data_IF_546590202277
#
_entry.id   IF_546590202277
#
_cell.length_a   1.000
_cell.length_b   1.000
_cell.length_c   1.000
_cell.angle_alpha   90.00
_cell.angle_beta   90.00
_cell.angle_gamma   90.00
#
_symmetry.space_group_name_H-M   'P 1'
#
loop_
_entity.id
_entity.type
_entity.pdbx_description
1 polymer ?
#
# COMPACT_ATOMS: atom_id res chain seq x y z
N UNK A 1 19.48 49.87 17.74
CA UNK A 1 18.83 48.87 16.73
C UNK A 1 19.50 48.06 16.93
N UNK A 2 17.87 47.09 16.85
CA UNK A 2 17.45 45.63 16.90
C UNK A 2 17.77 45.35 16.14
N UNK A 3 18.39 44.48 15.77
CA UNK A 3 18.78 43.52 14.34
C UNK A 3 17.61 42.12 14.68
N UNK A 4 16.89 42.63 13.53
CA UNK A 4 15.74 41.67 13.42
C UNK A 4 16.72 40.42 12.64
N UNK A 5 16.40 39.29 13.93
CA UNK A 5 16.43 37.62 13.43
C UNK A 5 15.25 37.33 12.14
N UNK A 6 16.58 37.90 10.88
CA UNK A 6 15.50 37.23 9.48
C UNK A 6 15.43 35.68 10.16
N UNK A 7 14.20 35.47 10.71
CA UNK A 7 13.89 33.69 10.63
C UNK A 7 13.94 33.21 9.09
N UNK A 8 14.92 31.83 8.71
CA UNK A 8 14.85 30.82 8.06
C UNK A 8 13.61 30.58 7.25
N UNK A 9 13.26 30.61 5.95
CA UNK A 9 11.70 30.17 5.47
C UNK A 9 11.28 28.45 6.61
N UNK A 10 10.08 28.87 6.93
CA UNK A 10 9.65 27.42 7.54
C UNK A 10 9.90 26.27 7.14
N UNK A 11 9.99 25.33 8.14
CA UNK A 11 10.51 23.89 7.74
C UNK A 11 9.30 23.62 6.75
N UNK A 12 9.71 22.49 5.75
CA UNK A 12 8.41 22.10 5.15
C UNK A 12 8.33 20.37 5.30
N UNK A 13 7.05 19.90 6.15
CA UNK A 13 6.68 18.72 6.51
C UNK A 13 6.15 18.13 5.45
N UNK A 14 5.93 18.56 4.29
CA UNK A 14 5.29 17.97 3.52
C UNK A 14 5.58 16.55 3.07
N UNK A 15 4.72 16.09 2.49
CA UNK A 15 5.58 14.50 1.97
C UNK A 15 5.71 13.26 2.74
N UNK A 16 6.19 11.97 2.80
CA UNK A 16 6.12 11.10 3.45
C UNK A 16 7.66 10.88 4.21
N UNK A 17 7.72 9.60 5.48
CA UNK A 17 8.66 9.89 6.11
C UNK A 17 8.24 8.57 6.60
N UNK A 18 9.86 7.92 6.82
CA UNK A 18 9.37 6.06 7.82
C UNK A 18 10.54 6.29 8.91
N UNK A 19 10.00 5.80 9.42
CA UNK A 19 10.64 5.79 10.62
C UNK A 19 12.22 5.19 10.61
N UNK A 20 13.02 5.59 11.28
CA UNK A 20 14.27 5.52 11.05
C UNK A 20 15.02 4.14 10.94
N UNK A 21 14.16 3.01 12.57
CA UNK A 21 15.43 2.21 13.10
C UNK A 21 14.64 0.88 12.85
N UNK A 22 13.38 1.02 12.11
CA UNK A 22 12.84 -0.30 11.69
C UNK A 22 11.83 -0.05 9.98
N UNK A 23 11.56 1.00 9.60
CA UNK A 23 10.40 1.09 8.57
C UNK A 23 9.37 1.06 8.37
N UNK A 24 8.84 0.37 10.17
CA UNK A 24 7.63 0.03 10.24
C UNK A 24 6.59 0.80 10.43
N UNK A 25 6.72 2.30 10.81
CA UNK A 25 5.72 3.36 11.02
C UNK A 25 5.94 4.12 9.69
N UNK A 26 5.09 4.62 8.79
CA UNK A 26 5.05 5.52 8.58
C UNK A 26 4.48 6.83 8.56
N UNK A 27 4.47 8.49 8.01
CA UNK A 27 4.43 8.86 8.21
C UNK A 27 3.90 10.16 7.14
N UNK A 28 2.48 10.74 6.71
CA UNK A 28 2.02 11.16 5.59
C UNK A 28 1.70 12.59 6.21
N UNK A 29 2.37 13.23 5.27
CA UNK A 29 1.78 15.02 5.33
C UNK A 29 1.26 15.42 4.40
N UNK A 30 0.15 16.18 4.66
CA UNK A 30 -0.74 16.62 3.50
C UNK A 30 -0.51 18.30 3.94
N UNK A 31 -0.34 19.40 2.89
CA UNK A 31 -0.71 20.42 3.44
C UNK A 31 -2.52 20.66 3.33
N UNK A 32 -3.10 21.81 3.97
CA UNK A 32 -4.22 21.54 3.99
C UNK A 32 -4.98 23.05 4.02
N UNK A 33 -5.50 23.28 3.48
CA UNK A 33 -5.94 24.50 2.27
C UNK A 33 -6.20 25.40 3.83
N UNK A 34 -6.25 25.31 4.65
CA UNK A 34 -6.66 26.18 5.65
C UNK A 34 -5.12 26.31 6.32
N UNK A 35 -4.24 26.15 5.70
CA UNK A 35 -2.84 25.89 6.75
C UNK A 35 -2.56 25.07 7.71
N UNK A 36 -1.21 24.53 7.68
CA UNK A 36 -0.65 23.42 8.27
C UNK A 36 -1.24 22.00 7.48
N UNK A 37 -0.70 21.19 8.09
CA UNK A 37 -0.97 19.48 7.64
C UNK A 37 -2.22 18.66 8.05
N UNK A 38 -3.08 18.08 7.33
CA UNK A 38 -3.35 16.20 7.56
C UNK A 38 -2.33 15.43 7.48
N UNK A 39 -2.20 15.05 8.90
CA UNK A 39 -1.00 14.33 9.38
C UNK A 39 -1.80 12.32 9.40
N UNK A 40 -1.69 11.61 8.97
CA UNK A 40 -1.91 10.56 8.77
C UNK A 40 -0.24 9.12 9.28
N UNK A 41 -0.40 8.65 10.35
CA UNK A 41 0.60 7.67 10.94
C UNK A 41 -0.12 6.08 10.51
N UNK A 42 1.06 5.75 10.33
CA UNK A 42 0.56 3.88 10.12
C UNK A 42 1.77 3.26 10.88
N UNK A 43 1.40 1.78 11.52
CA UNK A 43 2.13 1.29 11.84
C UNK A 43 1.85 -0.23 11.83
N UNK A 44 2.36 -1.39 11.21
CA UNK A 44 2.15 -2.62 11.05
C UNK A 44 3.31 -3.46 11.58
N UNK A 45 2.47 -4.49 12.46
CA UNK A 45 3.54 -5.62 12.92
C UNK A 45 3.30 -6.95 12.25
N UNK A 46 4.42 -6.92 11.70
CA UNK A 46 5.22 -8.22 11.05
C UNK A 46 4.35 -9.20 11.10
N UNK A 47 3.77 -9.89 10.84
CA UNK A 47 2.65 -11.37 11.40
C UNK A 47 1.91 -10.95 12.38
N UNK A 48 1.28 -9.94 12.67
CA UNK A 48 0.34 -9.95 13.35
C UNK A 48 -0.96 -8.97 12.28
N UNK A 49 -1.67 -9.62 12.65
CA UNK A 49 -3.80 -9.31 11.95
C UNK A 49 -4.07 -7.67 12.78
N UNK A 50 -2.62 -7.23 13.20
CA UNK A 50 -3.03 -5.73 13.96
C UNK A 50 -2.26 -4.45 13.47
N UNK A 51 -3.27 -3.81 12.92
CA UNK A 51 -2.58 -2.57 12.15
C UNK A 51 -3.03 -1.02 13.26
N UNK A 52 -2.03 -0.18 13.79
CA UNK A 52 -1.93 0.92 14.32
C UNK A 52 -2.38 1.83 13.65
N UNK A 53 -3.18 3.24 13.46
CA UNK A 53 -3.86 4.15 13.10
C UNK A 53 -3.84 5.37 13.79
N UNK A 54 -2.87 6.14 13.37
CA UNK A 54 -2.96 8.00 13.68
C UNK A 54 -3.72 8.76 12.76
N UNK A 55 -4.67 9.70 13.23
CA UNK A 55 -5.03 10.70 11.87
C UNK A 55 -5.09 11.92 13.31
N UNK A 56 -4.51 12.80 12.39
CA UNK A 56 -4.56 14.41 13.09
C UNK A 56 -4.12 15.67 12.55
N UNK A 57 -4.99 16.83 12.69
CA UNK A 57 -4.51 17.93 11.87
C UNK A 57 -3.51 18.87 12.78
N UNK A 58 -2.21 18.95 11.70
CA UNK A 58 -1.11 19.66 12.58
C UNK A 58 -0.99 21.18 12.77
N UNK A 59 -0.75 22.09 13.04
CA UNK A 59 -1.17 23.36 13.00
C UNK A 59 0.68 23.79 13.61
N UNK A 60 1.10 25.16 12.75
CA UNK A 60 2.48 25.68 13.06
C UNK A 60 2.02 26.26 14.57
N UNK A 61 3.31 25.33 15.48
CA UNK A 61 3.37 25.52 16.92
C UNK A 61 4.84 26.45 17.10
N UNK A 62 5.34 27.05 18.04
CA UNK A 62 6.33 27.43 18.23
C UNK A 62 7.77 27.10 17.72
N UNK A 63 8.86 28.03 17.29
CA UNK A 63 10.40 27.28 16.98
C UNK A 63 10.23 26.23 15.47
N UNK A 64 9.38 26.80 15.44
CA UNK A 64 9.52 25.47 13.92
C UNK A 64 8.57 24.47 13.86
N UNK A 65 8.09 24.07 14.87
CA UNK A 65 7.40 23.27 15.40
C UNK A 65 6.06 22.64 14.44
N UNK A 66 5.38 21.92 14.41
CA UNK A 66 3.54 21.69 14.16
C UNK A 66 3.24 20.69 15.21
N UNK A 67 2.10 21.10 16.13
CA UNK A 67 1.68 20.91 16.92
C UNK A 67 0.02 20.21 16.55
N UNK A 68 -0.38 19.36 16.99
CA UNK A 68 -1.95 19.27 17.12
C UNK A 68 -2.49 18.37 18.64
N UNK A 69 -3.39 18.51 18.55
CA UNK A 69 -4.37 18.13 19.57
C UNK A 69 -5.70 17.75 19.61
N UNK A 70 -6.04 17.30 18.48
CA UNK A 70 -7.25 16.56 17.86
C UNK A 70 -6.39 14.82 17.44
N UNK A 71 -5.52 14.63 17.81
CA UNK A 71 -5.30 13.07 17.44
C UNK A 71 -5.91 12.00 18.02
N UNK A 72 -6.71 11.39 16.58
CA UNK A 72 -7.16 9.92 17.06
C UNK A 72 -6.36 8.77 16.76
N UNK A 73 -6.08 7.87 17.42
CA UNK A 73 -5.19 6.68 17.69
C UNK A 73 -6.16 5.58 17.44
N UNK A 74 -6.67 4.66 16.33
CA UNK A 74 -7.02 3.43 16.62
C UNK A 74 -6.45 2.38 16.42
N UNK A 75 -6.20 1.16 16.87
CA UNK A 75 -6.09 -0.41 16.62
C UNK A 75 -6.95 -1.09 15.70
N UNK A 76 -6.77 -1.38 14.88
CA UNK A 76 -7.39 -2.50 13.80
C UNK A 76 -7.20 -3.90 13.90
N UNK A 77 -8.20 -4.48 14.47
CA UNK A 77 -7.57 -6.08 14.95
C UNK A 77 -8.28 -6.80 13.64
N UNK A 78 -7.85 -7.71 12.46
CA UNK A 78 -8.46 -8.53 11.75
C UNK A 78 -8.56 -10.01 12.04
N UNK A 79 -9.39 -10.74 11.62
CA UNK A 79 -9.43 -11.92 12.41
C UNK A 79 -8.56 -12.99 11.77
N UNK A 80 -7.79 -12.68 10.60
CA UNK A 80 -6.91 -13.02 9.78
C UNK A 80 -5.89 -12.30 9.35
N UNK A 81 -4.98 -11.98 9.63
CA UNK A 81 -3.80 -11.48 8.01
C UNK A 81 -4.24 -11.67 6.63
N UNK A 82 -4.74 -10.79 6.59
CA UNK A 82 -5.11 -10.72 4.91
C UNK A 82 -6.84 -10.15 5.09
N UNK A 83 -7.78 -10.01 5.96
CA UNK A 83 -9.05 -9.94 5.64
C UNK A 83 -9.39 -8.11 5.44
N UNK A 84 -10.64 -8.42 4.54
CA UNK A 84 -10.45 -6.92 4.33
C UNK A 84 -11.55 -6.13 5.63
N UNK A 85 -12.44 -7.06 6.44
CA UNK A 85 -13.15 -7.25 7.46
C UNK A 85 -12.44 -6.82 8.91
N UNK A 86 -12.30 -5.74 9.78
CA UNK A 86 -11.79 -5.23 10.87
C UNK A 86 -12.48 -4.71 11.98
N UNK A 87 -12.10 -5.36 13.18
CA UNK A 87 -12.87 -4.40 14.00
C UNK A 87 -11.80 -3.08 14.37
N UNK A 88 -12.32 -2.22 14.60
CA UNK A 88 -11.73 -0.77 14.79
C UNK A 88 -11.74 -0.89 16.69
N UNK A 89 -10.74 -0.85 17.26
CA UNK A 89 -10.63 -0.24 18.85
C UNK A 89 -10.00 1.19 18.60
N UNK A 90 -10.87 1.94 19.04
CA UNK A 90 -10.79 3.82 19.13
C UNK A 90 -9.88 4.12 20.26
N UNK A 91 -8.59 3.68 20.75
CA UNK A 91 -7.72 3.74 21.88
C UNK A 91 -8.38 5.41 22.31
N UNK A 92 -7.99 6.47 21.63
CA UNK A 92 -8.44 7.97 22.26
C UNK A 92 -8.45 8.92 20.50
N UNK A 93 -9.17 10.09 20.98
CA UNK A 93 -9.73 11.07 20.31
C UNK A 93 -9.10 12.14 20.31
N UNK A 94 -8.35 12.62 21.05
CA UNK A 94 -8.03 14.08 21.93
C UNK A 94 -6.77 14.24 21.90
N UNK A 95 -5.68 12.90 21.29
CA UNK A 95 -4.29 12.87 21.81
C UNK A 95 -3.64 14.50 21.33
N UNK A 96 -2.43 14.68 22.03
CA UNK A 96 -1.73 15.95 21.66
C UNK A 96 -0.59 15.66 21.69
N UNK A 97 0.45 16.44 20.87
CA UNK A 97 1.72 15.91 20.26
C UNK A 97 2.22 17.03 19.36
N UNK A 98 3.53 16.82 18.83
CA UNK A 98 3.95 17.76 18.13
C UNK A 98 5.02 16.64 17.18
N UNK A 99 5.50 17.63 15.62
CA UNK A 99 6.01 17.25 15.24
C UNK A 99 7.54 18.43 15.06
N UNK A 100 8.80 17.58 14.55
CA UNK A 100 9.90 18.68 14.45
C UNK A 100 11.11 18.43 14.08
N UNK A 101 11.22 18.74 12.74
CA UNK A 101 12.12 18.57 11.79
C UNK A 101 13.75 19.11 12.48
N UNK A 102 14.46 18.03 12.88
CA UNK A 102 15.61 18.34 13.62
C UNK A 102 16.84 19.23 12.69
N UNK A 103 18.27 19.67 13.45
CA UNK A 103 18.63 19.63 12.41
C UNK A 103 19.59 18.82 11.49
N UNK A 104 19.42 17.54 11.47
CA UNK A 104 19.89 16.89 10.57
C UNK A 104 18.86 16.41 9.44
N UNK A 105 18.11 17.46 9.53
CA UNK A 105 16.84 17.11 8.84
C UNK A 105 16.30 15.92 8.95
N UNK A 106 15.46 15.29 10.17
CA UNK A 106 15.24 14.05 10.74
C UNK A 106 14.16 14.67 11.42
N UNK A 107 12.93 14.32 10.70
CA UNK A 107 11.61 14.31 11.75
C UNK A 107 11.21 13.46 13.05
N UNK A 108 11.10 14.53 13.98
CA UNK A 108 10.74 14.20 15.50
C UNK A 108 9.02 14.16 15.55
N UNK A 109 8.32 13.13 16.11
CA UNK A 109 7.13 13.06 16.30
C UNK A 109 7.43 12.91 18.24
N UNK A 110 6.88 13.54 18.37
CA UNK A 110 6.67 13.19 20.37
C UNK A 110 4.86 13.30 20.46
N UNK A 111 4.66 11.98 20.56
CA UNK A 111 3.48 11.86 21.42
C UNK A 111 3.29 12.41 22.95
N UNK A 112 2.29 13.66 23.07
CA UNK A 112 2.39 13.95 24.58
C UNK A 112 1.38 12.64 25.25
N UNK A 113 0.52 11.99 24.57
CA UNK A 113 -0.92 10.87 25.53
C UNK A 113 0.09 10.32 26.20
N UNK A 114 1.23 9.61 25.42
CA UNK A 114 1.97 8.27 26.11
C UNK A 114 3.27 8.61 26.12
N UNK A 115 4.11 9.89 25.88
CA UNK A 115 4.89 10.46 26.07
C UNK A 115 6.47 9.46 24.83
N UNK A 116 5.76 9.06 24.16
CA UNK A 116 6.13 8.22 23.16
C UNK A 116 7.43 9.51 21.93
N UNK A 117 8.60 8.95 21.49
CA UNK A 117 9.59 9.54 20.54
C UNK A 117 9.30 8.99 20.06
N UNK A 118 9.24 9.46 18.11
CA UNK A 118 9.71 8.53 17.03
C UNK A 118 10.56 9.48 16.22
N UNK A 119 11.49 8.47 15.34
CA UNK A 119 12.27 9.33 14.88
C UNK A 119 12.07 9.03 13.27
N UNK A 120 12.10 9.75 12.23
CA UNK A 120 11.41 9.37 10.69
C UNK A 120 12.23 10.18 10.19
N UNK A 121 12.85 9.46 9.09
CA UNK A 121 13.80 10.03 7.92
C UNK A 121 12.75 10.25 6.06
N UNK A 122 13.05 11.45 5.41
CA UNK A 122 11.92 12.00 4.70
C UNK A 122 12.46 10.65 3.50
N UNK A 123 11.28 10.30 3.42
CA UNK A 123 11.73 9.26 1.90
C UNK A 123 11.68 10.22 0.53
N UNK A 124 12.23 9.93 -0.19
CA UNK A 124 12.43 10.54 -1.45
C UNK A 124 11.90 9.76 -2.52
N UNK A 125 10.31 10.10 -2.87
CA UNK A 125 9.87 9.55 -3.52
C UNK A 125 10.45 9.53 -4.93
N UNK A 126 10.86 9.96 -5.08
CA UNK A 126 11.76 9.90 -6.34
C UNK A 126 13.33 9.28 -6.60
N UNK A 127 13.82 8.68 -5.17
CA UNK A 127 15.14 7.78 -5.71
C UNK A 127 15.13 6.34 -5.42
N UNK A 128 16.44 5.64 -5.75
CA UNK A 128 16.32 4.19 -6.19
C UNK A 128 16.30 3.64 -5.08
N UNK A 129 15.56 3.70 -3.60
CA UNK A 129 15.47 3.12 -2.48
C UNK A 129 14.53 3.76 -1.74
N UNK A 130 13.08 4.10 -1.96
CA UNK A 130 12.19 4.65 -1.14
C UNK A 130 11.19 3.38 -1.65
N UNK A 131 11.08 2.62 -0.84
CA UNK A 131 10.18 1.54 -0.64
C UNK A 131 9.54 2.03 0.64
N UNK A 132 8.56 2.93 0.31
CA UNK A 132 7.36 3.48 1.56
C UNK A 132 6.06 2.25 1.70
N UNK A 133 6.48 1.96 2.51
CA UNK A 133 5.43 0.97 3.28
C UNK A 133 3.95 1.53 3.03
N UNK A 134 3.06 1.44 2.34
CA UNK A 134 1.76 1.85 2.70
C UNK A 134 0.37 1.22 2.59
N UNK A 135 0.92 1.14 4.59
CA UNK A 135 -0.98 0.05 5.23
C UNK A 135 -2.01 0.58 4.69
N UNK A 136 -1.94 1.42 4.27
CA UNK A 136 -3.38 1.81 3.79
C UNK A 136 -4.09 1.54 2.69
N UNK A 137 -3.21 0.95 1.73
CA UNK A 137 -3.13 0.22 0.27
C UNK A 137 -3.83 -1.09 0.37
N UNK A 138 -3.22 -2.06 2.05
CA UNK A 138 -3.33 -3.44 2.26
C UNK A 138 -4.76 -3.80 2.00
N UNK A 139 -5.71 -2.99 2.25
CA UNK A 139 -7.61 -2.95 2.34
C UNK A 139 -7.68 -3.31 0.64
N UNK A 140 -7.01 -1.95 -0.25
CA UNK A 140 -7.27 -1.99 -1.83
C UNK A 140 -6.60 -3.74 -2.29
N UNK A 141 -5.55 -3.61 -1.82
CA UNK A 141 -4.86 -4.37 -2.26
C UNK A 141 -5.38 -6.01 -2.39
N UNK A 142 -5.77 -6.37 -1.23
CA UNK A 142 -6.81 -7.42 -1.41
C UNK A 142 -8.11 -7.67 -2.18
N UNK A 143 -8.70 -6.51 -2.01
CA UNK A 143 -10.01 -6.43 -2.75
C UNK A 143 -9.87 -6.70 -4.26
N UNK A 144 -8.64 -6.02 -4.75
CA UNK A 144 -8.29 -5.96 -5.97
C UNK A 144 -7.27 -7.39 -6.27
N UNK A 145 -6.82 -8.34 -5.24
CA UNK A 145 -6.64 -9.66 -5.35
C UNK A 145 -7.98 -10.75 -6.07
N UNK A 146 -8.90 -10.40 -5.72
CA UNK A 146 -10.36 -11.06 -6.22
C UNK A 146 -10.60 -11.07 -7.57
N UNK A 147 -9.62 -10.17 -8.10
CA UNK A 147 -10.16 -9.67 -9.44
C UNK A 147 -8.60 -10.26 -10.32
N UNK A 148 -8.14 -11.27 -10.05
CA UNK A 148 -6.65 -11.54 -10.91
C UNK A 148 -7.65 -12.57 -11.48
N UNK A 149 -7.21 -12.80 -12.30
CA UNK A 149 -7.52 -14.30 -13.35
C UNK A 149 -7.39 -15.36 -12.86
N UNK A 150 -8.03 -16.21 -12.62
CA UNK A 150 -8.01 -17.96 -12.07
C UNK A 150 -9.33 -18.70 -13.39
N UNK A 151 -8.15 -19.19 -13.98
CA UNK A 151 -9.13 -19.86 -15.27
C UNK A 151 -10.12 -19.45 -16.01
N UNK A 152 -10.22 -17.92 -15.61
CA UNK A 152 -11.33 -16.74 -16.35
C UNK A 152 -11.00 -15.30 -15.95
N UNK A 153 -11.07 -14.66 -16.81
CA UNK A 153 -11.25 -13.06 -17.05
C UNK A 153 -12.63 -12.74 -16.80
N UNK A 154 -13.33 -12.28 -15.97
CA UNK A 154 -14.32 -11.76 -15.24
C UNK A 154 -14.50 -10.30 -16.44
N UNK A 155 -16.06 -10.30 -16.49
CA UNK A 155 -15.75 -9.18 -17.27
C UNK A 155 -15.54 -8.02 -16.13
N UNK A 156 -16.14 -7.70 -15.10
CA UNK A 156 -16.47 -6.97 -14.25
C UNK A 156 -14.58 -6.33 -13.30
N UNK A 157 -13.75 -7.12 -14.02
CA UNK A 157 -12.39 -7.28 -13.55
C UNK A 157 -11.65 -5.51 -14.32
N UNK A 158 -12.50 -5.41 -15.44
CA UNK A 158 -12.16 -4.02 -16.42
C UNK A 158 -12.19 -3.10 -15.58
N UNK A 159 -12.73 -3.35 -14.43
CA UNK A 159 -13.15 -1.98 -13.33
C UNK A 159 -12.23 -1.81 -12.27
N UNK A 160 -11.00 -3.09 -12.29
CA UNK A 160 -9.84 -3.21 -11.01
C UNK A 160 -8.72 -3.16 -11.70
N UNK A 161 -8.55 -3.30 -12.91
CA UNK A 161 -6.99 -3.11 -13.42
C UNK A 161 -7.50 -1.94 -14.57
N UNK A 162 -6.30 -1.25 -14.95
CA UNK A 162 -6.10 -0.36 -15.82
C UNK A 162 -6.71 -1.19 -17.37
N UNK A 163 -6.85 0.05 -18.29
CA UNK A 163 -7.66 -0.29 -19.50
C UNK A 163 -6.30 -1.21 -20.42
N UNK A 164 -5.24 -0.72 -20.66
CA UNK A 164 -4.55 -1.36 -21.22
C UNK A 164 -3.85 -2.92 -20.60
N UNK A 165 -3.81 -3.00 -19.46
CA UNK A 165 -3.67 -4.26 -18.48
C UNK A 165 -4.89 -5.20 -18.81
N UNK A 166 -5.91 -4.67 -18.85
CA UNK A 166 -6.97 -5.26 -19.00
C UNK A 166 -7.41 -6.37 -20.38
N UNK A 167 -6.93 -5.06 -21.38
CA UNK A 167 -7.11 -5.75 -22.93
C UNK A 167 -6.28 -6.32 -23.38
N UNK A 168 -4.89 -6.32 -23.04
CA UNK A 168 -3.74 -7.08 -22.90
C UNK A 168 -4.20 -8.78 -22.43
N UNK A 169 -4.82 -8.93 -21.33
CA UNK A 169 -5.89 -10.04 -21.08
C UNK A 169 -6.42 -10.70 -21.80
N UNK A 170 -7.22 -9.78 -22.32
CA UNK A 170 -8.96 -10.00 -23.30
C UNK A 170 -8.24 -10.90 -24.36
N UNK A 171 -7.23 -9.96 -24.59
CA UNK A 171 -7.27 -10.27 -26.21
C UNK A 171 -6.13 -11.58 -26.26
N UNK A 172 -5.13 -11.83 -25.22
CA UNK A 172 -4.64 -13.20 -25.00
C UNK A 172 -5.55 -14.11 -24.57
N UNK A 173 -6.50 -14.16 -24.18
CA UNK A 173 -7.62 -15.29 -23.74
C UNK A 173 -8.98 -15.69 -24.79
N UNK A 174 -8.80 -14.61 -25.70
CA UNK A 174 -9.34 -14.44 -26.48
C UNK A 174 -8.61 -15.25 -28.32
N UNK A 175 -7.31 -15.25 -28.09
CA UNK A 175 -6.34 -16.02 -28.56
C UNK A 175 -6.48 -17.27 -29.07
N UNK A 176 -7.10 -17.46 -30.27
CA UNK A 176 -7.36 -19.05 -31.03
C UNK A 176 -6.28 -19.89 -30.93
N UNK A 177 -6.36 -21.42 -29.94
CA UNK A 177 -4.82 -21.84 -30.04
C UNK A 177 -4.88 -22.18 -31.48
N UNK A 178 -3.38 -23.10 -31.93
CA UNK A 178 -3.10 -23.05 -32.65
C UNK A 178 -3.54 -24.06 -33.63
N UNK A 179 -3.76 -23.81 -34.96
CA UNK A 179 -4.37 -25.33 -35.03
C UNK A 179 -3.17 -26.59 -35.87
N UNK A 180 -2.60 -26.37 -35.72
CA UNK A 180 -1.23 -26.98 -35.95
C UNK A 180 -1.11 -28.49 -34.97
N UNK A 181 -1.76 -28.59 -34.03
CA UNK A 181 -2.08 -29.98 -32.86
C UNK A 181 -0.70 -30.19 -32.30
N UNK A 182 -0.54 -28.53 -31.72
CA UNK A 182 0.81 -27.99 -30.70
C UNK A 182 0.06 -27.96 -29.71
N UNK A 183 0.06 -28.45 -28.24
CA UNK A 183 -0.75 -28.05 -27.31
C UNK A 183 -0.34 -27.12 -26.91
N UNK A 184 -1.41 -25.77 -26.81
CA UNK A 184 -1.41 -24.50 -26.40
C UNK A 184 -0.77 -24.42 -24.82
N UNK A 185 0.53 -24.16 -25.26
CA UNK A 185 1.14 -23.77 -23.86
C UNK A 185 0.40 -22.40 -23.28
N UNK A 186 -0.93 -22.18 -23.20
CA UNK A 186 -1.18 -21.16 -22.45
C UNK A 186 -2.19 -21.28 -20.65
N UNK A 187 -1.17 -22.53 -20.31
CA UNK A 187 -1.56 -22.83 -19.01
C UNK A 187 -0.88 -21.59 -18.30
N UNK A 188 -0.03 -20.96 -18.55
CA UNK A 188 0.37 -19.54 -17.68
C UNK A 188 -0.60 -18.54 -17.72
N UNK A 189 -1.08 -18.57 -18.62
CA UNK A 189 -2.51 -17.35 -18.81
C UNK A 189 -3.36 -17.82 -17.73
N UNK A 190 -4.08 -19.12 -16.76
CA UNK A 190 -4.90 -19.68 -16.45
C UNK A 190 -4.09 -19.83 -15.05
N UNK A 191 -3.09 -20.07 -14.85
CA UNK A 191 -2.78 -20.44 -13.68
C UNK A 191 -1.62 -19.23 -12.80
N UNK A 192 -2.55 -17.89 -12.69
CA UNK A 192 -2.21 -16.87 -12.12
C UNK A 192 -1.55 -17.11 -10.71
N UNK A 193 -2.08 -17.85 -9.65
CA UNK A 193 -2.29 -17.63 -8.60
C UNK A 193 -2.31 -19.26 -7.84
N UNK A 194 -2.93 -20.32 -8.42
CA UNK A 194 -2.93 -21.50 -7.79
C UNK A 194 -2.51 -22.36 -8.64
N UNK A 195 -1.99 -23.93 -8.36
CA UNK A 195 -1.50 -24.85 -9.82
C UNK A 195 -2.80 -25.42 -9.88
N UNK A 196 -2.84 -26.83 -10.91
CA UNK A 196 -3.34 -27.06 -11.16
C UNK A 196 -4.86 -28.34 -10.47
N UNK A 197 -4.91 -27.82 -8.92
CA UNK A 197 -5.29 -28.53 -8.11
C UNK A 197 -6.64 -28.12 -7.26
N UNK A 198 -7.33 -27.08 -8.28
CA UNK A 198 -8.69 -26.88 -8.13
C UNK A 198 -8.86 -26.45 -6.43
N UNK A 199 -7.98 -25.74 -5.82
CA UNK A 199 -7.51 -25.21 -4.73
C UNK A 199 -8.13 -23.60 -4.87
N UNK A 200 -8.86 -22.98 -3.99
CA UNK A 200 -8.63 -21.68 -3.86
C UNK A 200 -7.77 -20.34 -3.58
N UNK A 201 -7.34 -19.42 -4.11
CA UNK A 201 -6.29 -18.66 -3.35
C UNK A 201 -6.73 -18.12 -2.17
N UNK A 202 -6.20 -18.34 -1.30
CA UNK A 202 -5.80 -17.64 0.27
C UNK A 202 -5.04 -16.59 -0.24
N UNK A 203 -4.95 -15.28 -0.30
CA UNK A 203 -4.21 -14.18 -0.33
C UNK A 203 -4.15 -13.12 1.07
N UNK A 204 -2.69 -13.07 1.21
CA UNK A 204 -2.10 -12.43 2.01
C UNK A 204 -1.43 -11.08 1.55
N UNK A 205 -1.15 -9.79 2.01
CA UNK A 205 -0.24 -9.26 1.72
C UNK A 205 0.60 -9.04 2.62
N UNK A 206 2.08 -9.06 2.00
CA UNK A 206 3.06 -8.98 2.79
C UNK A 206 4.09 -7.64 2.69
N UNK A 207 3.98 -7.14 1.49
CA UNK A 207 4.40 -5.63 1.67
C UNK A 207 3.43 -4.79 0.36
N UNK A 208 2.98 -3.63 0.46
CA UNK A 208 2.70 -2.59 -0.34
C UNK A 208 3.75 -1.03 -0.43
N UNK A 209 4.59 -0.86 -1.27
CA UNK A 209 5.56 -0.05 -1.97
C UNK A 209 4.68 1.24 -3.08
N UNK A 210 5.12 2.57 -2.34
CA UNK A 210 4.57 3.69 -3.14
C UNK A 210 6.31 4.44 -4.11
N UNK A 211 6.03 3.84 -5.59
CA UNK A 211 7.16 4.50 -6.12
C UNK A 211 6.92 6.12 -5.92
N UNK A 212 5.38 6.56 -6.17
CA UNK A 212 5.00 8.01 -6.34
C UNK A 212 3.49 8.40 -5.96
N UNK A 213 2.99 9.09 -6.40
CA UNK A 213 1.56 9.69 -5.84
C UNK A 213 0.47 8.49 -6.49
N UNK A 214 1.47 7.88 -7.69
CA UNK A 214 0.30 7.70 -9.05
C UNK A 214 0.72 6.07 -8.82
N UNK A 215 1.94 5.68 -8.31
CA UNK A 215 2.05 4.15 -8.53
C UNK A 215 2.43 3.64 -7.65
N UNK A 216 2.48 2.24 -7.14
CA UNK A 216 2.48 1.76 -6.14
C UNK A 216 2.77 -0.06 -6.63
N UNK A 217 3.49 -0.62 -5.92
CA UNK A 217 3.78 -2.18 -5.89
C UNK A 217 3.75 -3.25 -4.72
N UNK A 218 2.86 -4.14 -4.67
CA UNK A 218 2.32 -4.90 -3.92
C UNK A 218 3.21 -6.24 -3.94
N UNK A 219 3.54 -6.86 -2.84
CA UNK A 219 4.04 -8.00 -2.41
C UNK A 219 2.91 -8.29 -2.31
N UNK A 220 2.11 -9.81 -2.95
CA UNK A 220 0.89 -10.37 -2.35
C UNK A 220 1.89 -12.24 -2.44
N UNK A 221 1.15 -12.39 -0.95
CA UNK A 221 1.14 -14.21 -0.48
C UNK A 221 0.16 -15.09 -0.87
N UNK A 222 0.41 -15.68 -1.77
CA UNK A 222 -0.80 -16.74 -1.91
C UNK A 222 -0.57 -18.31 -1.22
N UNK A 223 -1.22 -18.61 -0.66
CA UNK A 223 -1.79 -20.16 -0.53
C UNK A 223 -2.80 -20.69 -0.75
N UNK A 224 -2.51 -22.10 -1.06
CA UNK A 224 -3.95 -22.94 -1.51
C UNK A 224 -4.76 -23.31 0.09
N UNK A 225 -5.94 -22.53 -0.55
CA UNK A 225 -7.42 -23.03 0.36
C UNK A 225 -8.36 -24.24 -0.09
N UNK A 226 -8.12 -25.24 0.46
CA UNK A 226 -8.96 -26.44 -0.15
C UNK A 226 -10.67 -26.31 0.19
N UNK A 227 -10.75 -25.81 0.90
CA UNK A 227 -12.32 -25.79 1.60
C UNK A 227 -12.32 -24.44 2.05
N UNK A 228 -13.49 -23.81 2.01
CA UNK A 228 -14.06 -22.45 2.28
C UNK A 228 -13.90 -22.21 3.62
N UNK A 229 -12.81 -21.33 4.21
CA UNK A 229 -13.49 -21.00 5.41
C UNK A 229 -12.31 -21.85 5.92
N UNK A 230 -11.46 -22.82 5.40
CA UNK A 230 -10.66 -23.42 6.06
C UNK A 230 -9.44 -23.16 6.28
N UNK A 231 -8.05 -23.40 6.99
CA UNK A 231 -6.92 -23.01 6.91
C UNK A 231 -6.31 -22.68 5.85
N UNK A 232 -5.48 -21.56 5.59
CA UNK A 232 -4.49 -21.49 4.65
C UNK A 232 -3.63 -22.48 4.21
N UNK A 233 -2.71 -23.46 3.53
CA UNK A 233 -1.89 -24.82 3.41
C UNK A 233 -0.75 -24.36 2.59
N UNK A 234 0.07 -25.28 2.21
CA UNK A 234 1.61 -25.44 1.43
C UNK A 234 2.02 -24.02 1.57
N UNK A 235 2.59 -24.06 0.35
CA UNK A 235 4.18 -23.09 0.44
C UNK A 235 3.55 -21.78 0.34
N UNK A 236 3.84 -20.63 0.83
CA UNK A 236 3.65 -19.14 0.16
C UNK A 236 4.53 -18.97 -0.80
N UNK A 237 3.14 -18.70 -1.66
CA UNK A 237 3.77 -18.30 -3.34
C UNK A 237 4.04 -16.83 -3.06
N UNK A 238 4.73 -15.68 -3.36
CA UNK A 238 4.82 -14.43 -3.48
C UNK A 238 4.99 -13.80 -4.72
N UNK A 239 4.19 -13.19 -5.14
CA UNK A 239 3.52 -12.34 -6.26
C UNK A 239 3.93 -11.12 -6.71
N UNK A 240 3.90 -10.15 -7.68
CA UNK A 240 4.23 -8.63 -7.85
C UNK A 240 3.22 -8.70 -8.18
N UNK A 241 2.22 -7.10 -7.40
CA UNK A 241 1.19 -6.47 -8.00
C UNK A 241 1.34 -5.08 -8.56
N UNK A 242 1.36 -4.30 -9.40
CA UNK A 242 1.85 -2.98 -10.04
C UNK A 242 0.50 -2.41 -9.93
N UNK A 243 0.14 -1.44 -9.25
CA UNK A 243 -0.75 -0.45 -9.38
C UNK A 243 -0.55 1.09 -9.44
N UNK A 244 -1.43 1.02 -10.48
CA UNK A 244 -1.89 2.65 -10.51
C UNK A 244 -3.09 3.95 -9.98
N UNK A 245 -2.27 4.52 -9.88
CA UNK A 245 -3.46 5.53 -9.35
C UNK A 245 -4.64 6.47 -10.10
N UNK A 246 -5.67 6.12 -11.12
CA UNK A 246 -6.40 6.63 -11.84
C UNK A 246 -7.70 7.32 -11.33
N UNK A 247 -8.31 8.39 -11.76
CA UNK A 247 -9.57 8.48 -11.18
C UNK A 247 -9.64 8.51 -9.52
N UNK A 248 -9.06 8.29 -9.01
CA UNK A 248 -9.25 8.68 -7.80
C UNK A 248 -9.21 6.95 -6.83
N UNK A 249 -9.18 6.25 -7.84
CA UNK A 249 -8.78 4.93 -8.15
C UNK A 249 -7.16 3.59 -7.98
N UNK A 250 -6.63 3.25 -7.31
CA UNK A 250 -5.89 2.33 -7.37
C UNK A 250 -6.43 0.82 -8.33
N UNK A 251 -5.46 0.77 -9.37
CA UNK A 251 -6.38 0.38 -10.31
C UNK A 251 -4.75 -1.28 -10.33
N UNK A 252 -5.18 -2.36 -10.86
CA UNK A 252 -3.78 -3.47 -11.03
C UNK A 252 -3.44 -2.87 -12.60
N UNK A 253 -2.05 -2.35 -12.67
CA UNK A 253 -1.34 -2.19 -14.13
C UNK A 253 -0.59 -3.23 -14.65
N UNK A 254 -0.25 -4.42 -13.63
CA UNK A 254 0.53 -5.66 -14.30
C UNK A 254 0.14 -6.42 -12.64
N UNK A 255 0.66 -7.75 -13.19
CA UNK A 255 0.88 -8.97 -12.28
C UNK A 255 1.80 -9.55 -12.51
N UNK A 256 2.99 -9.75 -11.48
CA UNK A 256 4.10 -10.69 -12.25
C UNK A 256 4.23 -10.34 -13.36
N UNK A 257 4.34 -9.43 -14.28
CA UNK A 257 4.81 -9.08 -16.03
C UNK A 257 4.06 -9.97 -17.07
N UNK A 258 2.99 -10.05 -16.90
CA UNK A 258 1.86 -10.61 -17.41
C UNK A 258 1.45 -9.94 -18.34
N UNK A 259 1.45 -8.80 -18.30
CA UNK A 259 1.23 -7.25 -19.41
C UNK A 259 2.01 -7.64 -20.32
N UNK A 260 3.28 -7.50 -20.74
CA UNK A 260 4.48 -7.92 -21.89
C UNK A 260 4.35 -9.06 -21.98
N UNK A 261 3.84 -10.88 -21.76
CA UNK A 261 4.04 -12.08 -21.50
C UNK A 261 2.43 -11.77 -22.15
N UNK A 262 1.18 -11.07 -22.26
CA UNK A 262 0.12 -11.27 -22.92
C UNK A 262 0.51 -10.58 -24.34
N UNK A 263 1.34 -9.31 -24.72
CA UNK A 263 1.25 -8.58 -25.90
C UNK A 263 2.53 -9.63 -26.28
N UNK A 264 3.34 -10.07 -25.79
CA UNK A 264 4.58 -10.86 -26.92
C UNK A 264 3.96 -11.87 -27.19
N UNK A 265 2.62 -13.16 -26.54
CA UNK A 265 2.31 -13.88 -26.81
C UNK A 265 1.01 -13.45 -28.10
N UNK A 266 0.23 -12.65 -27.90
CA UNK A 266 -0.61 -11.97 -29.07
C UNK A 266 0.27 -11.66 -30.56
N UNK A 267 1.31 -11.38 -30.12
CA UNK A 267 2.01 -10.88 -31.31
C UNK A 267 3.04 -12.19 -32.07
N UNK A 268 2.40 -13.55 -31.77
CA UNK A 268 3.15 -14.59 -32.33
C UNK A 268 2.03 -15.30 -33.02
#
# INVERSE_FOLDING_TARGET
>A
MAAGCKGGPAPDFSGQWAEKSAERVVAVFTPAASGGYGVQIGWRETGLAQYEAWDMSAVAGKRGTLAYSDGRFVRLSFERDGDTEYVEDTVYTDGEGSFLINRHGELVWTDATDGSKTVFIRTDLNGDNASIIAPELTGRVLELCRYIPDHELLPEASSYMTADFFKALSDAFEKPAPDDGTIDDTEWLYTFVTGNGGALPAYSVESVHRADRTHATAVVGVRDLWEPGGEPSGELRLHQMDLVLEGGHWLISDFDGRKQACLDYISQ
#
